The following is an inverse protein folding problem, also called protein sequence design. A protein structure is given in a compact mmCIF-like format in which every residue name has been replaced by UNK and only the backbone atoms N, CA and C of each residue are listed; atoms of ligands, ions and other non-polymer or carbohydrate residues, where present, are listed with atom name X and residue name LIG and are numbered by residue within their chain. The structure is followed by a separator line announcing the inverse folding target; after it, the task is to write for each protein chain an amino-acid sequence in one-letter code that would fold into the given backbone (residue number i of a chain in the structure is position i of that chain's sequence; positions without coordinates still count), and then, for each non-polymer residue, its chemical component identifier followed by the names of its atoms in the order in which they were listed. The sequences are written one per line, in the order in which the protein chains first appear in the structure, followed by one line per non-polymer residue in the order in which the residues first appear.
data_IF_540150237867
#
_entry.id   IF_540150237867
#
_cell.length_a   1.000
_cell.length_b   1.000
_cell.length_c   1.000
_cell.angle_alpha   90.00
_cell.angle_beta   90.00
_cell.angle_gamma   90.00
#
_symmetry.space_group_name_H-M   'P 1'
#
loop_
_entity.id
_entity.type
_entity.pdbx_description
1 polymer ?
#
# COMPACT_ATOMS: atom_id res chain seq x y z
N UNK A 1 23.87 5.45 -9.65
CA UNK A 1 23.23 4.06 -9.75
C UNK A 1 23.29 4.11 -10.90
N UNK A 2 23.03 2.55 -11.90
CA UNK A 2 22.27 2.37 -13.14
C UNK A 2 21.25 2.05 -13.22
N UNK A 3 20.42 2.69 -13.91
CA UNK A 3 18.76 2.65 -13.73
C UNK A 3 18.27 1.10 -14.28
N UNK A 4 17.25 0.32 -13.12
CA UNK A 4 16.69 -0.36 -14.17
C UNK A 4 15.57 -0.29 -14.79
N UNK A 5 14.89 0.44 -14.83
CA UNK A 5 13.64 1.08 -15.65
C UNK A 5 14.05 2.82 -15.83
N UNK A 6 14.08 2.92 -17.27
CA UNK A 6 13.65 4.57 -17.33
C UNK A 6 12.28 4.79 -17.86
N UNK A 7 11.65 5.79 -18.08
CA UNK A 7 10.49 6.44 -18.38
C UNK A 7 10.33 7.17 -18.61
N UNK A 8 9.89 7.96 -19.97
CA UNK A 8 10.68 9.32 -20.49
C UNK A 8 9.48 9.87 -21.57
N UNK A 9 9.08 11.10 -21.11
CA UNK A 9 7.72 11.73 -21.54
C UNK A 9 6.95 10.61 -22.33
N UNK A 10 6.62 9.33 -21.09
CA UNK A 10 5.26 8.21 -21.63
C UNK A 10 3.92 9.02 -21.44
N UNK A 11 3.67 9.02 -22.85
CA UNK A 11 1.82 8.57 -23.12
C UNK A 11 1.09 7.99 -23.65
N UNK A 12 0.30 7.29 -23.61
CA UNK A 12 -1.06 6.05 -24.29
C UNK A 12 -2.17 7.31 -24.49
N UNK A 13 -2.40 6.91 -25.83
CA UNK A 13 -3.43 7.40 -26.28
C UNK A 13 -4.71 6.26 -26.71
N UNK A 14 -5.69 6.21 -26.78
CA UNK A 14 -6.88 5.21 -27.12
C UNK A 14 -7.48 5.85 -28.21
N UNK A 15 -7.99 5.16 -29.37
CA UNK A 15 -9.18 5.46 -30.28
C UNK A 15 -10.29 4.75 -29.75
N UNK A 16 -11.39 5.60 -29.32
CA UNK A 16 -12.38 5.38 -29.00
C UNK A 16 -13.43 5.70 -30.00
N UNK A 17 -14.29 4.38 -30.78
CA UNK A 17 -15.34 4.70 -31.59
C UNK A 17 -16.57 4.14 -31.40
N UNK A 18 -17.18 4.79 -31.23
CA UNK A 18 -19.14 4.52 -30.62
C UNK A 18 -19.35 3.56 -31.82
N UNK A 19 -19.21 3.25 -32.98
CA UNK A 19 -20.04 2.32 -33.54
C UNK A 19 -18.63 1.77 -34.47
N UNK A 20 -18.82 0.35 -34.78
CA UNK A 20 -17.67 -0.28 -35.50
C UNK A 20 -17.61 -0.18 -36.90
N UNK A 21 -18.99 0.17 -37.35
CA UNK A 21 -18.99 1.43 -38.38
C UNK A 21 -17.91 2.27 -38.54
N UNK A 22 -17.73 3.07 -37.52
CA UNK A 22 -17.01 4.48 -37.74
C UNK A 22 -15.95 4.26 -38.24
N UNK A 23 -15.12 3.31 -37.55
CA UNK A 23 -13.65 2.73 -38.13
C UNK A 23 -13.78 2.70 -39.76
N UNK A 24 -14.58 1.93 -40.35
CA UNK A 24 -14.39 1.74 -41.62
C UNK A 24 -14.60 3.04 -43.03
N UNK A 25 -15.78 3.77 -41.69
CA UNK A 25 -16.08 5.34 -42.59
C UNK A 25 -14.89 6.28 -42.14
N UNK A 26 -13.76 6.17 -41.24
CA UNK A 26 -12.53 6.62 -40.97
C UNK A 26 -11.78 6.52 -42.23
N UNK A 27 -11.35 5.17 -42.24
CA UNK A 27 -10.11 4.82 -42.94
C UNK A 27 -10.92 5.32 -44.73
N UNK A 28 -12.29 5.30 -45.37
CA UNK A 28 -12.88 5.80 -46.46
C UNK A 28 -12.87 6.93 -46.41
N UNK A 29 -13.30 7.53 -45.66
CA UNK A 29 -13.46 9.44 -45.63
C UNK A 29 -12.41 10.12 -45.25
N UNK A 30 -11.31 9.69 -44.52
CA UNK A 30 -10.09 10.37 -43.65
C UNK A 30 -10.81 11.40 -42.53
N UNK A 31 -11.40 11.64 -42.34
CA UNK A 31 -12.31 12.25 -41.65
C UNK A 31 -12.41 11.60 -40.34
N UNK A 32 -11.70 12.70 -39.30
CA UNK A 32 -11.73 11.57 -37.57
C UNK A 32 -13.52 10.91 -37.31
N UNK A 33 -13.52 9.98 -36.98
CA UNK A 33 -14.71 9.72 -36.84
C UNK A 33 -14.60 9.31 -34.58
N UNK A 34 -13.31 8.63 -34.52
CA UNK A 34 -12.89 8.54 -33.10
C UNK A 34 -13.20 9.92 -32.02
N UNK A 35 -13.07 9.94 -30.44
CA UNK A 35 -13.11 10.40 -30.00
C UNK A 35 -11.31 9.59 -28.87
N UNK A 36 -10.59 10.69 -28.75
CA UNK A 36 -9.33 10.72 -28.01
C UNK A 36 -9.35 10.19 -26.77
N UNK A 37 -8.87 8.89 -26.04
CA UNK A 37 -8.79 9.11 -24.76
C UNK A 37 -7.52 9.00 -24.17
N UNK A 38 -6.82 9.83 -23.56
CA UNK A 38 -5.18 10.12 -23.53
C UNK A 38 -5.55 9.17 -21.89
N UNK A 39 -4.95 7.99 -21.90
CA UNK A 39 -5.06 7.18 -20.72
C UNK A 39 -3.68 7.36 -19.80
N UNK A 40 -2.92 8.01 -20.26
CA UNK A 40 -1.24 8.58 -20.13
C UNK A 40 -0.77 9.52 -20.74
N UNK A 41 -0.34 10.44 -19.96
CA UNK A 41 0.18 11.84 -20.67
C UNK A 41 1.67 12.27 -19.38
N UNK A 42 2.84 12.46 -20.36
CA UNK A 42 3.79 12.99 -19.66
C UNK A 42 4.22 12.48 -18.36
N UNK A 43 4.00 10.59 -18.41
CA UNK A 43 4.86 10.05 -17.44
C UNK A 43 6.05 9.86 -17.18
N UNK A 44 6.92 10.13 -16.47
CA UNK A 44 8.26 10.66 -16.14
C UNK A 44 8.45 10.08 -15.14
N UNK A 45 9.54 8.67 -14.78
CA UNK A 45 10.38 8.67 -13.31
C UNK A 45 11.40 7.14 -14.22
N UNK A 46 12.11 7.14 -12.72
CA UNK A 46 13.68 6.05 -12.82
C UNK A 46 13.69 5.36 -12.09
N UNK A 47 13.70 3.89 -12.17
CA UNK A 47 13.45 2.77 -11.10
C UNK A 47 14.98 2.14 -10.84
N UNK A 48 16.06 2.22 -9.62
CA UNK A 48 17.43 1.65 -9.51
C UNK A 48 16.91 0.65 -9.50
N UNK A 49 18.26 -0.25 -10.03
CA UNK A 49 18.78 -1.58 -9.13
C UNK A 49 18.38 -1.82 -8.22
N UNK A 50 17.82 -3.24 -7.65
CA UNK A 50 17.10 -3.30 -6.15
C UNK A 50 16.59 -2.95 -5.79
N UNK A 51 16.09 -1.58 -6.25
CA UNK A 51 14.76 -0.27 -5.68
C UNK A 51 13.33 -1.68 -5.94
N UNK A 52 12.82 -1.16 -4.77
CA UNK A 52 11.37 -1.30 -4.48
C UNK A 52 10.49 -0.07 -4.39
N UNK A 53 9.35 -0.28 -5.84
CA UNK A 53 9.15 1.05 -6.11
C UNK A 53 7.63 0.49 -6.17
N UNK A 54 6.78 1.44 -5.37
CA UNK A 54 5.32 1.10 -5.48
C UNK A 54 4.82 1.78 -6.66
N UNK A 55 3.83 1.41 -7.21
CA UNK A 55 2.86 2.13 -7.53
C UNK A 55 1.20 2.90 -7.19
N UNK A 56 0.77 3.03 -6.75
CA UNK A 56 -0.32 3.91 -6.45
C UNK A 56 -1.29 5.09 -7.07
N UNK A 57 -2.58 4.99 -6.94
CA UNK A 57 -3.82 5.48 -7.79
C UNK A 57 -4.93 5.27 -7.86
N UNK A 58 -6.14 5.85 -7.98
CA UNK A 58 -7.53 5.57 -8.33
C UNK A 58 -7.51 4.84 -9.49
N UNK A 59 -8.62 4.10 -9.18
CA UNK A 59 -9.42 3.37 -10.21
C UNK A 59 -9.50 4.35 -11.84
N UNK A 60 -8.74 3.75 -12.46
CA UNK A 60 -8.60 4.83 -13.53
C UNK A 60 -7.70 5.65 -13.69
N UNK A 61 -6.85 5.23 -12.86
CA UNK A 61 -6.18 6.89 -12.86
C UNK A 61 -4.40 5.81 -13.94
N UNK A 62 -4.40 4.89 -14.86
CA UNK A 62 -4.18 4.48 -15.58
C UNK A 62 -2.44 3.75 -15.43
N UNK A 63 -2.76 3.35 -14.14
CA UNK A 63 -2.02 1.93 -13.77
C UNK A 63 -2.04 0.85 -14.55
N UNK A 64 -2.47 0.16 -15.01
CA UNK A 64 -2.56 -1.03 -15.28
C UNK A 64 -1.97 -0.90 -17.09
N UNK A 65 -2.73 0.45 -17.54
CA UNK A 65 -2.06 1.10 -18.98
C UNK A 65 -0.34 0.81 -18.60
N UNK A 66 0.46 1.62 -17.79
CA UNK A 66 1.39 1.66 -17.57
C UNK A 66 1.99 0.37 -17.14
N UNK A 67 1.82 -0.08 -16.94
CA UNK A 67 1.92 -1.88 -16.22
C UNK A 67 2.33 -2.35 -17.52
N UNK A 68 1.41 -2.44 -18.51
CA UNK A 68 1.61 -3.52 -19.87
C UNK A 68 2.33 -2.47 -20.86
N UNK A 69 2.62 -1.29 -20.45
CA UNK A 69 3.18 -0.67 -21.54
C UNK A 69 5.15 -1.09 -21.13
N UNK A 70 5.40 -1.29 -19.35
CA UNK A 70 6.71 -1.80 -19.05
C UNK A 70 6.58 -3.89 -19.19
N UNK A 71 5.56 -3.91 -18.79
CA UNK A 71 5.65 -5.46 -19.50
C UNK A 71 5.85 -5.77 -20.93
N UNK A 72 5.87 -4.32 -21.64
CA UNK A 72 5.82 -4.62 -22.94
C UNK A 72 5.10 -5.55 -24.34
N UNK A 73 3.78 -5.60 -23.77
CA UNK A 73 2.67 -5.69 -23.83
C UNK A 73 1.49 -4.71 -24.79
N UNK A 74 1.96 -4.00 -24.31
CA UNK A 74 1.27 -2.19 -25.21
C UNK A 74 2.48 -1.46 -25.82
N UNK A 75 2.49 -0.78 -26.81
CA UNK A 75 3.41 0.24 -27.33
C UNK A 75 2.84 1.50 -26.63
N UNK A 76 3.60 2.39 -26.38
CA UNK A 76 2.94 3.45 -26.22
C UNK A 76 2.50 4.32 -27.10
N UNK A 77 1.94 5.74 -27.10
CA UNK A 77 1.55 6.69 -28.53
C UNK A 77 2.62 7.46 -28.63
N UNK A 78 3.40 7.85 -27.23
CA UNK A 78 4.65 8.67 -27.27
C UNK A 78 5.90 8.39 -26.35
N UNK A 79 7.46 8.85 -26.24
CA UNK A 79 7.49 8.85 -25.41
C UNK A 79 8.66 7.33 -25.32
N UNK A 80 9.67 7.13 -24.60
CA UNK A 80 10.25 5.66 -24.54
C UNK A 80 10.03 5.37 -23.59
N UNK A 81 10.43 4.00 -23.00
CA UNK A 81 10.99 2.68 -22.10
C UNK A 81 11.86 2.37 -22.52
N UNK A 82 13.20 2.56 -21.43
CA UNK A 82 14.24 1.74 -21.57
C UNK A 82 14.19 0.82 -20.09
N UNK A 83 14.25 -1.01 -20.19
CA UNK A 83 14.12 -1.64 -18.80
C UNK A 83 15.61 -2.30 -19.70
N UNK A 84 16.61 -2.20 -18.41
CA UNK A 84 17.93 -2.90 -18.54
C UNK A 84 17.92 -4.47 -17.88
N UNK A 85 17.56 -5.46 -18.39
CA UNK A 85 17.36 -6.92 -17.65
C UNK A 85 15.75 -8.03 -18.00
N UNK A 86 15.61 -8.60 -17.54
CA UNK A 86 14.70 -9.70 -17.98
C UNK A 86 13.59 -9.32 -17.17
N UNK A 87 12.20 -9.15 -17.44
CA UNK A 87 11.22 -8.32 -17.18
C UNK A 87 10.08 -9.62 -17.12
N UNK A 88 9.86 -9.96 -15.58
CA UNK A 88 8.24 -10.35 -15.29
C UNK A 88 7.47 -9.90 -14.39
N UNK A 89 6.09 -10.26 -15.59
CA UNK A 89 5.37 -9.36 -15.22
C UNK A 89 3.79 -10.02 -14.35
N UNK A 90 3.44 -10.01 -13.34
CA UNK A 90 2.52 -10.48 -13.32
C UNK A 90 0.82 -9.88 -12.87
N UNK A 91 0.32 -9.34 -14.40
CA UNK A 91 -0.45 -8.07 -14.25
C UNK A 91 -1.91 -9.03 -14.39
N UNK A 92 -1.99 -10.29 -15.00
CA UNK A 92 -3.42 -10.80 -14.68
C UNK A 92 -3.36 -12.43 -14.51
N UNK A 93 -3.74 -13.48 -13.44
CA UNK A 93 -2.77 -14.17 -13.29
C UNK A 93 -3.61 -15.70 -14.80
N UNK A 94 -2.85 -16.33 -15.10
CA UNK A 94 -3.25 -17.26 -16.38
C UNK A 94 -2.80 -16.70 -17.53
N UNK A 95 -2.53 -14.86 -17.75
CA UNK A 95 -2.49 -14.60 -19.08
C UNK A 95 -1.34 -15.30 -19.80
N UNK A 96 -1.22 -15.78 -21.01
CA UNK A 96 -0.51 -16.42 -21.76
C UNK A 96 0.09 -17.72 -21.67
N UNK A 97 -1.10 -18.37 -20.60
CA UNK A 97 -1.35 -19.93 -20.43
C UNK A 97 -2.61 -20.29 -21.62
N UNK A 98 -2.10 -21.27 -21.97
CA UNK A 98 -2.78 -22.14 -22.87
C UNK A 98 -3.90 -23.02 -22.06
N UNK A 99 -5.16 -23.04 -21.74
CA UNK A 99 -6.27 -23.66 -21.33
C UNK A 99 -5.98 -25.67 -21.98
N UNK A 100 -5.65 -25.40 -23.12
CA UNK A 100 -5.55 -26.97 -23.74
C UNK A 100 -4.03 -27.55 -23.00
N UNK A 101 -3.00 -27.02 -23.11
CA UNK A 101 -1.76 -27.28 -22.76
C UNK A 101 -1.86 -28.31 -21.23
N UNK A 102 -1.13 -29.05 -20.61
CA UNK A 102 -0.66 -29.03 -19.62
C UNK A 102 0.15 -28.13 -18.70
N UNK A 103 0.01 -28.45 -17.61
CA UNK A 103 0.57 -27.56 -16.60
C UNK A 103 1.89 -27.56 -17.02
N UNK A 104 2.81 -28.31 -17.47
CA UNK A 104 4.36 -28.67 -17.32
C UNK A 104 4.56 -27.87 -18.78
N UNK A 105 3.79 -27.90 -19.51
CA UNK A 105 3.60 -27.34 -21.31
C UNK A 105 3.46 -25.91 -20.56
N UNK A 106 2.45 -25.05 -20.03
CA UNK A 106 2.45 -23.85 -19.41
C UNK A 106 3.58 -23.42 -18.94
N UNK A 107 4.02 -24.68 -18.18
CA UNK A 107 5.50 -23.64 -17.44
C UNK A 107 6.58 -23.13 -18.21
N UNK A 108 6.85 -24.09 -19.20
CA UNK A 108 7.84 -23.46 -20.14
C UNK A 108 7.20 -22.76 -21.15
N UNK A 109 5.99 -22.79 -21.55
CA UNK A 109 5.87 -21.62 -22.59
C UNK A 109 5.30 -20.12 -21.52
N UNK A 110 5.05 -20.37 -20.62
CA UNK A 110 5.54 -18.87 -19.33
C UNK A 110 7.01 -18.10 -19.38
N UNK A 111 7.91 -19.37 -19.02
CA UNK A 111 8.99 -19.01 -19.20
C UNK A 111 9.62 -18.58 -20.47
N UNK A 112 9.61 -19.05 -21.92
CA UNK A 112 9.75 -18.46 -22.55
C UNK A 112 9.09 -17.31 -23.37
N UNK A 113 7.53 -16.63 -22.55
CA UNK A 113 7.23 -15.74 -22.68
C UNK A 113 7.90 -14.37 -21.85
N UNK A 114 8.77 -14.68 -20.36
CA UNK A 114 9.57 -14.17 -20.01
C UNK A 114 10.34 -13.72 -20.61
N UNK A 115 10.99 -14.37 -21.42
CA UNK A 115 12.35 -14.40 -22.02
C UNK A 115 13.84 -15.62 -21.61
N UNK A 116 13.00 -16.86 -20.99
CA UNK A 116 14.39 -17.84 -20.09
C UNK A 116 14.33 -18.67 -21.79
N UNK A 117 15.13 -19.37 -21.76
CA UNK A 117 15.43 -20.75 -22.63
C UNK A 117 14.58 -21.71 -21.58
N UNK A 118 15.41 -22.84 -22.85
CA UNK A 118 13.98 -24.05 -22.26
C UNK A 118 15.19 -24.61 -21.05
N UNK A 119 16.32 -24.67 -21.27
CA UNK A 119 17.50 -25.12 -20.44
C UNK A 119 17.09 -24.44 -19.24
N UNK A 120 16.98 -23.24 -19.03
CA UNK A 120 17.16 -22.46 -17.71
C UNK A 120 15.63 -22.89 -17.33
N UNK A 121 14.67 -22.96 -18.02
CA UNK A 121 12.98 -23.58 -17.75
C UNK A 121 13.57 -25.27 -16.98
N UNK A 122 14.38 -25.91 -17.65
CA UNK A 122 13.91 -27.13 -17.35
C UNK A 122 14.99 -27.43 -15.55
N UNK A 123 16.03 -26.41 -15.42
CA UNK A 123 16.75 -26.61 -14.18
C UNK A 123 15.96 -25.86 -13.03
N UNK A 124 14.68 -25.05 -13.55
CA UNK A 124 13.90 -24.67 -12.50
C UNK A 124 12.60 -25.43 -12.18
N UNK A 125 12.53 -26.17 -13.11
CA UNK A 125 11.22 -26.93 -13.45
C UNK A 125 10.45 -27.78 -12.07
N UNK A 126 11.68 -28.23 -11.17
CA UNK A 126 11.00 -29.15 -9.68
C UNK A 126 10.65 -28.16 -9.05
N UNK A 127 11.54 -26.84 -8.86
CA UNK A 127 11.20 -25.81 -7.83
C UNK A 127 9.90 -25.22 -7.95
N UNK A 128 9.64 -25.05 -9.17
CA UNK A 128 8.01 -24.62 -9.79
C UNK A 128 6.63 -24.95 -9.59
N UNK A 129 6.95 -26.78 -9.43
CA UNK A 129 5.97 -27.91 -9.58
C UNK A 129 5.82 -27.83 -8.16
N UNK A 130 6.83 -28.21 -7.25
CA UNK A 130 7.06 -28.07 -5.73
C UNK A 130 6.30 -26.59 -4.65
N UNK A 131 7.02 -25.53 -5.67
CA UNK A 131 6.32 -24.11 -4.74
C UNK A 131 4.47 -24.26 -4.73
N UNK A 132 4.35 -24.50 -6.31
CA UNK A 132 2.88 -24.00 -6.71
C UNK A 132 2.41 -25.78 -5.83
N UNK A 133 2.40 -26.52 -5.35
CA UNK A 133 1.89 -27.64 -4.98
C UNK A 133 1.41 -28.28 -5.80
N UNK A 134 1.28 -28.59 -7.03
CA UNK A 134 0.63 -28.91 -8.28
C UNK A 134 1.31 -30.63 -8.88
N UNK A 135 2.30 -31.22 -8.41
CA UNK A 135 3.19 -32.31 -8.76
C UNK A 135 2.25 -33.44 -8.88
N UNK A 136 1.38 -33.50 -8.68
CA UNK A 136 -0.14 -34.75 -8.90
C UNK A 136 -0.92 -34.55 -10.32
N UNK A 137 -0.91 -33.64 -10.31
CA UNK A 137 -1.38 -33.15 -11.82
C UNK A 137 -0.85 -32.03 -12.81
N UNK A 138 0.48 -32.04 -12.40
CA UNK A 138 0.98 -30.99 -13.54
C UNK A 138 0.88 -31.86 -14.93
N UNK A 139 0.78 -32.94 -15.08
CA UNK A 139 0.55 -33.32 -16.91
C UNK A 139 -1.03 -33.61 -17.34
N UNK A 140 -1.98 -32.71 -16.02
CA UNK A 140 -3.25 -32.93 -16.50
C UNK A 140 -3.27 -31.77 -17.40
N UNK A 141 -4.64 -31.02 -18.21
CA UNK A 141 -4.70 -30.10 -19.29
C UNK A 141 -5.11 -29.47 -17.92
N UNK A 142 -4.37 -27.71 -18.83
CA UNK A 142 -4.84 -26.81 -17.60
C UNK A 142 -6.43 -26.13 -17.82
N UNK A 143 -6.79 -26.55 -18.48
CA UNK A 143 -8.22 -26.31 -18.05
C UNK A 143 -9.37 -26.82 -16.91
N UNK A 144 -8.57 -27.77 -16.93
CA UNK A 144 -8.92 -28.70 -15.94
C UNK A 144 -8.58 -28.29 -14.32
N UNK A 145 -7.79 -27.41 -14.00
CA UNK A 145 -7.87 -27.03 -12.77
C UNK A 145 -8.64 -25.62 -12.18
N UNK A 146 -8.87 -25.47 -10.90
CA UNK A 146 -9.56 -24.55 -10.18
C UNK A 146 -8.66 -23.82 -10.60
N UNK A 147 -9.29 -22.46 -10.49
CA UNK A 147 -8.68 -20.93 -10.58
C UNK A 147 -7.70 -20.88 -9.78
N UNK A 148 -7.61 -21.20 -8.32
CA UNK A 148 -6.85 -21.56 -7.33
C UNK A 148 -5.39 -21.89 -7.81
N UNK A 149 -5.66 -23.20 -8.44
CA UNK A 149 -4.63 -23.93 -8.93
C UNK A 149 -4.04 -23.12 -10.38
N UNK A 150 -4.84 -22.86 -11.32
CA UNK A 150 -3.89 -21.40 -12.43
C UNK A 150 -3.58 -20.79 -11.69
N UNK A 151 -3.85 -20.15 -10.95
CA UNK A 151 -3.07 -18.93 -10.51
C UNK A 151 -1.32 -19.23 -9.54
N UNK A 152 -1.96 -20.56 -8.81
CA UNK A 152 -0.97 -21.04 -8.49
C UNK A 152 0.07 -21.36 -8.88
N UNK A 153 -0.16 -22.16 -10.06
CA UNK A 153 1.09 -22.16 -11.26
C UNK A 153 1.91 -21.14 -12.09
N UNK A 154 0.88 -19.95 -12.25
CA UNK A 154 1.30 -19.05 -13.17
C UNK A 154 1.76 -18.13 -11.96
N UNK A 155 1.70 -18.09 -11.01
CA UNK A 155 2.47 -17.07 -10.01
C UNK A 155 3.86 -17.61 -10.02
N UNK A 156 4.16 -19.20 -9.51
CA UNK A 156 5.18 -19.30 -9.18
C UNK A 156 5.86 -19.71 -10.35
N UNK A 157 5.37 -20.10 -11.92
CA UNK A 157 6.24 -20.00 -12.88
C UNK A 157 7.15 -18.51 -13.08
N UNK A 158 6.19 -17.37 -12.20
CA UNK A 158 7.07 -16.07 -12.72
C UNK A 158 7.72 -16.17 -11.40
N UNK A 159 7.63 -16.46 -10.26
CA UNK A 159 8.55 -15.79 -9.14
C UNK A 159 10.24 -17.11 -8.55
N UNK A 160 9.90 -17.93 -9.67
CA UNK A 160 10.64 -19.31 -9.33
C UNK A 160 11.68 -18.60 -10.48
N UNK A 161 10.99 -18.63 -11.58
CA UNK A 161 12.01 -17.80 -13.10
C UNK A 161 13.29 -16.98 -12.78
N UNK A 162 13.09 -16.16 -11.19
CA UNK A 162 14.14 -15.90 -10.84
C UNK A 162 14.65 -14.08 -11.63
N UNK A 163 13.56 -12.99 -12.51
CA UNK A 163 13.76 -12.40 -13.22
C UNK A 163 14.69 -11.01 -12.38
N UNK A 164 15.43 -9.98 -13.55
CA UNK A 164 16.19 -9.41 -12.45
C UNK A 164 15.28 -7.83 -12.56
N UNK A 165 13.69 -7.68 -13.30
CA UNK A 165 13.13 -6.47 -13.29
C UNK A 165 11.40 -7.49 -13.07
N UNK A 166 10.46 -7.61 -11.81
CA UNK A 166 9.54 -8.01 -11.02
C UNK A 166 8.46 -7.25 -11.30
N UNK A 167 7.30 -7.00 -11.64
CA UNK A 167 6.03 -6.21 -11.97
C UNK A 167 5.07 -7.08 -11.21
N UNK A 168 4.64 -6.63 -10.53
CA UNK A 168 3.46 -7.30 -9.57
C UNK A 168 2.28 -6.21 -9.64
N UNK A 169 1.30 -6.98 -10.21
CA UNK A 169 -0.11 -6.02 -10.09
C UNK A 169 -1.03 -6.57 -9.04
N UNK A 170 -1.41 -6.15 -7.80
CA UNK A 170 -2.26 -6.76 -6.71
C UNK A 170 -2.16 -8.02 -6.61
N UNK A 171 -1.23 -8.78 -7.10
CA UNK A 171 -1.53 -10.48 -7.31
C UNK A 171 -0.72 -10.74 -6.07
N UNK A 172 -0.05 -10.39 -4.89
CA UNK A 172 0.41 -11.26 -3.48
C UNK A 172 -1.16 -11.85 -3.03
N UNK A 173 -1.96 -11.80 -3.04
CA UNK A 173 -3.34 -12.21 -2.60
C UNK A 173 -3.60 -13.51 -3.25
N UNK A 174 -2.73 -13.86 -4.03
CA UNK A 174 -3.53 -15.58 -4.55
C UNK A 174 -3.33 -16.32 -3.45
N UNK A 175 -4.23 -17.73 -3.60
CA UNK A 175 -4.27 -18.85 -3.50
C UNK A 175 -5.36 -18.77 -1.99
N UNK A 176 -4.98 -19.70 -0.86
CA UNK A 176 -4.80 -20.06 0.67
C UNK A 176 -3.92 -18.86 1.08
N UNK A 177 -4.29 -18.66 2.71
CA UNK A 177 -3.03 -18.66 2.81
C UNK A 177 -1.81 -19.06 3.57
N UNK A 178 -1.55 -20.23 3.47
CA UNK A 178 -1.04 -20.81 3.36
C UNK A 178 0.19 -20.55 1.76
N UNK A 179 -0.16 -20.45 0.95
CA UNK A 179 0.72 -20.55 -0.71
C UNK A 179 1.45 -18.62 -0.75
N UNK A 180 -0.43 -17.56 -0.07
CA UNK A 180 0.31 -16.21 0.32
C UNK A 180 1.50 -16.27 1.06
N UNK A 181 1.85 -16.85 2.18
CA UNK A 181 2.51 -16.57 2.97
C UNK A 181 4.27 -17.20 2.47
N UNK A 182 3.67 -18.28 1.38
CA UNK A 182 4.64 -18.66 0.83
C UNK A 182 5.54 -17.29 -0.31
N UNK A 183 4.70 -17.01 -0.72
CA UNK A 183 4.82 -15.99 -1.83
C UNK A 183 5.28 -14.85 -1.23
N UNK A 184 4.73 -14.44 -0.43
CA UNK A 184 5.29 -13.22 1.15
C UNK A 184 6.71 -13.54 1.25
N UNK A 185 7.15 -14.89 1.37
CA UNK A 185 8.44 -14.94 2.01
C UNK A 185 9.08 -14.89 0.38
N UNK A 186 9.23 -15.24 -0.34
CA UNK A 186 9.85 -15.40 -2.01
C UNK A 186 9.95 -14.14 -2.43
N UNK A 187 9.05 -12.95 -1.96
CA UNK A 187 8.69 -11.59 -2.01
C UNK A 187 10.04 -11.07 -1.82
N UNK A 188 10.39 -11.44 -0.37
CA UNK A 188 11.28 -10.80 0.65
C UNK A 188 13.02 -11.65 0.04
N UNK A 189 12.78 -13.05 -0.29
CA UNK A 189 14.12 -13.20 -0.34
C UNK A 189 14.75 -12.31 -1.63
N UNK A 190 13.35 -12.25 -2.88
CA UNK A 190 13.68 -11.14 -4.17
C UNK A 190 14.56 -10.25 -3.93
N UNK A 191 14.07 -9.61 -3.04
CA UNK A 191 14.27 -8.12 -2.71
C UNK A 191 15.59 -8.42 -1.68
N UNK A 192 16.40 -9.45 -1.01
CA UNK A 192 16.97 -9.62 -0.13
C UNK A 192 18.54 -9.93 -0.88
N UNK A 193 18.63 -10.30 -2.18
CA UNK A 193 19.25 -10.84 -3.44
C UNK A 193 19.32 -9.20 -4.04
N UNK A 194 18.65 -8.31 -4.20
CA UNK A 194 18.90 -6.77 -5.07
C UNK A 194 18.21 -6.67 -6.10
N UNK A 195 17.25 -8.00 -6.39
CA UNK A 195 15.80 -7.11 -7.72
C UNK A 195 15.33 -6.43 -7.44
N UNK A 196 14.91 -5.58 -8.74
CA UNK A 196 14.54 -4.98 -8.95
C UNK A 196 12.53 -4.89 -8.86
N UNK A 197 11.60 -3.86 -7.87
CA UNK A 197 10.39 -4.61 -7.77
C UNK A 197 9.65 -3.41 -7.97
N UNK A 198 8.50 -3.45 -9.17
CA UNK A 198 7.27 -2.61 -9.22
C UNK A 198 6.44 -3.60 -8.23
N UNK A 199 5.58 -2.83 -7.67
CA UNK A 199 4.44 -2.82 -6.37
C UNK A 199 3.51 -2.19 -6.95
N UNK A 200 2.33 -2.76 -7.65
CA UNK A 200 1.14 -2.14 -7.81
C UNK A 200 0.09 -2.21 -6.78
N UNK A 201 0.00 -1.39 -5.91
CA UNK A 201 -1.26 -1.83 -4.76
C UNK A 201 -2.50 -0.17 -4.95
N UNK A 202 -3.41 -0.65 -4.28
CA UNK A 202 -4.32 -0.11 -3.59
C UNK A 202 -4.69 0.15 -1.77
N UNK A 203 -3.76 -0.57 -1.67
CA UNK A 203 -3.30 -0.34 0.04
C UNK A 203 -2.16 0.47 0.15
N UNK A 204 -2.44 1.07 0.69
CA UNK A 204 -1.32 2.01 1.60
C UNK A 204 -0.80 1.22 2.56
N UNK A 205 -1.03 0.51 3.43
CA UNK A 205 -0.45 -0.78 4.02
C UNK A 205 0.64 -1.45 3.43
N UNK A 206 0.11 -1.97 2.04
CA UNK A 206 1.64 -2.98 1.52
C UNK A 206 2.42 -1.70 1.07
N UNK A 207 2.08 -0.36 0.37
CA UNK A 207 3.14 0.22 -0.08
C UNK A 207 4.34 0.78 1.22
N UNK A 208 3.36 0.78 2.01
CA UNK A 208 4.46 1.40 3.09
C UNK A 208 5.43 0.53 3.78
N UNK A 209 4.95 -0.86 4.19
CA UNK A 209 5.36 -2.04 4.39
C UNK A 209 6.60 -2.43 3.44
N UNK A 210 6.39 -2.61 2.37
CA UNK A 210 7.25 -3.52 1.31
C UNK A 210 8.21 -2.09 0.50
N UNK A 211 7.92 -1.46 0.11
CA UNK A 211 8.67 0.11 -0.68
C UNK A 211 9.52 0.80 -0.19
N UNK A 212 10.75 0.83 -1.04
CA UNK A 212 11.68 1.82 -0.86
C UNK A 212 11.33 3.16 -1.27
N UNK A 213 10.37 3.35 -2.09
CA UNK A 213 9.95 4.49 -2.63
C UNK A 213 8.15 4.51 -3.52
N UNK A 214 7.57 5.06 -3.36
CA UNK A 214 6.19 5.20 -4.03
C UNK A 214 6.07 6.29 -5.12
N UNK A 215 5.21 6.13 -6.24
CA UNK A 215 4.26 6.96 -6.95
C UNK A 215 3.40 7.06 -7.43
N UNK A 216 2.69 8.45 -6.98
CA UNK A 216 1.53 7.81 -7.18
C UNK A 216 0.81 8.62 -8.56
N UNK A 217 -0.02 7.92 -9.20
CA UNK A 217 -0.86 8.23 -10.27
C UNK A 217 -2.39 8.30 -10.45
N UNK A 218 -2.14 9.98 -10.81
CA UNK A 218 -3.63 10.51 -10.82
C UNK A 218 -4.07 11.22 -12.24
N UNK A 219 -5.26 11.05 -12.86
CA UNK A 219 -6.00 11.36 -14.17
C UNK A 219 -4.76 11.31 -15.17
N UNK A 220 -4.09 10.03 -15.09
CA UNK A 220 -2.93 9.74 -16.28
C UNK A 220 -1.66 10.21 -16.17
N UNK A 221 -1.12 10.78 -14.65
CA UNK A 221 -0.21 11.53 -14.87
C UNK A 221 0.87 11.38 -13.16
N UNK A 222 1.72 11.46 -13.33
CA UNK A 222 2.56 11.51 -11.86
C UNK A 222 2.02 12.64 -11.22
N UNK A 223 1.30 12.58 -9.69
CA UNK A 223 1.35 13.20 -9.32
C UNK A 223 1.97 13.45 -8.14
N UNK A 224 2.64 12.35 -7.23
CA UNK A 224 3.79 12.71 -6.61
C UNK A 224 4.66 11.65 -6.98
N UNK A 225 5.97 11.82 -6.81
CA UNK A 225 6.90 10.72 -6.47
C UNK A 225 8.03 11.03 -5.30
N UNK A 226 7.91 10.20 -4.04
CA UNK A 226 8.47 10.29 -2.91
C UNK A 226 8.60 9.36 -2.36
N UNK A 227 8.67 9.48 -0.85
CA UNK A 227 8.79 8.55 0.61
C UNK A 227 6.83 7.36 0.29
N UNK A 228 7.17 6.19 0.43
CA UNK A 228 5.77 5.87 0.63
C UNK A 228 4.59 6.14 1.28
N UNK A 229 5.41 6.65 2.91
CA UNK A 229 4.42 7.25 3.82
C UNK A 229 4.01 8.56 3.25
N UNK A 230 4.63 9.56 2.37
CA UNK A 230 3.94 10.96 1.71
C UNK A 230 2.99 10.21 1.29
N UNK A 231 3.81 9.45 0.32
CA UNK A 231 2.69 9.25 -0.82
C UNK A 231 1.46 8.74 -0.85
N UNK A 232 1.24 7.77 0.64
CA UNK A 232 0.10 7.30 1.07
C UNK A 232 -0.98 8.27 1.43
N UNK A 233 -0.30 9.27 2.63
CA UNK A 233 -1.07 10.80 3.32
C UNK A 233 -1.74 11.21 1.48
N UNK A 234 -0.92 11.45 0.65
CA UNK A 234 -1.34 12.38 -0.80
C UNK A 234 -2.99 11.55 -1.43
N UNK A 235 -2.57 10.36 -1.31
CA UNK A 235 -3.29 9.05 -2.17
C UNK A 235 -4.67 8.70 -1.03
N UNK A 236 -4.67 9.19 0.20
CA UNK A 236 -5.89 9.30 0.91
C UNK A 236 -6.82 10.48 1.19
N UNK A 237 -5.96 11.66 0.67
CA UNK A 237 -6.50 12.73 0.33
C UNK A 237 -7.33 12.97 -0.51
N UNK A 238 -6.64 12.43 -1.99
CA UNK A 238 -7.04 12.90 -2.84
C UNK A 238 -8.56 11.29 -3.23
N UNK A 239 -8.32 10.33 -2.15
CA UNK A 239 -9.88 9.58 -2.06
C UNK A 239 -10.68 10.18 -1.58
N UNK A 240 -10.73 10.85 -0.35
CA UNK A 240 -11.20 11.38 0.96
C UNK A 240 -12.08 13.43 0.57
N UNK A 241 -11.42 13.84 -0.86
CA UNK A 241 -11.49 14.71 -0.90
C UNK A 241 -11.25 16.01 0.15
N UNK A 242 -9.65 16.10 0.64
CA UNK A 242 -9.02 17.00 1.08
C UNK A 242 -9.00 18.47 0.59
N UNK A 243 -9.70 19.52 0.87
CA UNK A 243 -9.60 20.43 0.01
C UNK A 243 -8.05 21.09 0.67
N UNK A 244 -7.58 22.60 0.48
CA UNK A 244 -6.34 23.27 1.17
C UNK A 244 -6.83 23.35 2.37
N UNK A 245 -5.94 22.62 3.51
CA UNK A 245 -5.94 22.42 5.01
C UNK A 245 -5.25 24.46 5.82
N UNK A 246 -6.69 25.36 5.61
CA UNK A 246 -6.14 26.27 6.67
C UNK A 246 -6.47 25.81 8.13
N UNK A 247 -5.52 25.84 8.64
CA UNK A 247 -5.53 25.18 10.17
C UNK A 247 -4.55 24.60 10.61
N UNK A 248 -3.03 25.56 11.03
CA UNK A 248 -2.19 25.48 11.91
C UNK A 248 -2.68 25.08 13.34
N UNK A 249 -3.29 24.36 14.03
CA UNK A 249 -2.44 23.80 14.95
C UNK A 249 -1.35 22.91 15.39
N UNK A 250 -0.66 23.95 15.96
CA UNK A 250 0.88 23.43 16.39
C UNK A 250 0.49 22.49 17.70
N UNK A 251 1.36 21.37 17.33
CA UNK A 251 1.50 20.17 19.28
C UNK A 251 2.10 21.10 20.09
N UNK A 252 1.63 20.55 21.23
CA UNK A 252 2.21 21.21 22.49
C UNK A 252 3.89 20.77 22.18
N UNK A 253 4.84 21.92 23.12
CA UNK A 253 6.11 22.09 22.69
C UNK A 253 6.60 20.65 23.81
N UNK A 254 6.25 20.07 24.15
CA UNK A 254 7.12 18.72 24.90
C UNK A 254 6.69 17.58 23.39
N UNK A 255 5.49 17.65 22.68
CA UNK A 255 5.87 16.24 21.14
C UNK A 255 7.11 17.43 20.29
N UNK A 256 7.04 18.37 20.46
CA UNK A 256 8.34 18.80 19.61
C UNK A 256 9.94 18.51 19.93
N UNK A 257 9.96 18.18 21.19
CA UNK A 257 10.88 17.32 21.95
C UNK A 257 11.04 16.25 21.62
N UNK A 258 10.09 15.43 21.15
CA UNK A 258 10.37 14.00 21.57
C UNK A 258 10.72 13.55 19.66
N UNK A 259 10.60 14.67 18.36
CA UNK A 259 10.61 14.48 16.94
C UNK A 259 12.59 15.76 17.13
N UNK A 260 12.87 16.45 17.88
CA UNK A 260 14.09 16.57 18.23
C UNK A 260 15.20 15.53 18.41
N UNK A 261 15.09 14.59 19.63
CA UNK A 261 16.13 13.88 20.08
C UNK A 261 16.30 12.61 19.23
N UNK A 262 15.65 12.71 18.25
CA UNK A 262 15.84 11.62 17.14
C UNK A 262 15.97 12.27 15.62
N UNK A 263 16.51 13.77 15.38
CA UNK A 263 16.83 14.01 14.10
C UNK A 263 15.83 13.97 13.19
N UNK A 264 14.52 13.65 13.80
CA UNK A 264 13.41 13.91 12.54
C UNK A 264 13.03 15.16 11.90
N UNK A 265 13.27 15.41 10.45
CA UNK A 265 12.90 16.94 10.55
C UNK A 265 11.06 17.45 10.61
N UNK A 266 11.35 18.10 10.81
CA UNK A 266 9.67 19.28 10.76
C UNK A 266 8.65 18.45 9.87
N UNK A 267 7.50 17.22 9.97
CA UNK A 267 6.72 17.15 9.27
C UNK A 267 5.63 18.53 9.06
N UNK A 268 5.55 18.65 8.73
CA UNK A 268 4.96 19.92 7.81
C UNK A 268 3.43 19.51 8.27
N UNK A 269 2.82 19.86 9.64
CA UNK A 269 1.47 19.26 9.78
C UNK A 269 0.33 20.12 9.14
N UNK A 270 0.34 20.92 8.10
CA UNK A 270 -0.29 21.35 8.09
C UNK A 270 -0.90 20.41 6.78
N UNK A 271 -0.66 19.68 5.77
CA UNK A 271 -1.01 19.15 5.37
C UNK A 271 -1.19 17.52 5.17
N UNK A 272 -1.45 16.89 6.31
CA UNK A 272 -1.88 15.89 6.81
C UNK A 272 -3.20 15.76 7.34
N UNK A 273 -4.10 16.24 7.46
CA UNK A 273 -5.37 16.74 7.52
C UNK A 273 -6.45 16.90 6.44
N UNK A 274 -7.38 15.83 6.46
CA UNK A 274 -8.51 15.74 5.82
C UNK A 274 -9.89 15.33 6.07
N UNK A 275 -10.83 15.50 5.53
CA UNK A 275 -12.16 15.20 5.69
C UNK A 275 -13.20 16.47 5.65
N UNK A 276 -14.47 16.23 5.45
CA UNK A 276 -15.58 17.62 4.93
C UNK A 276 -16.00 17.84 5.94
N UNK A 277 -14.92 18.25 6.75
CA UNK A 277 -15.19 19.25 8.11
C UNK A 277 -16.45 19.95 9.10
N UNK A 278 -17.60 18.84 8.77
CA UNK A 278 -18.80 18.86 9.47
C UNK A 278 -18.83 18.52 11.00
N UNK A 279 -17.41 18.14 11.23
CA UNK A 279 -16.97 17.83 13.12
C UNK A 279 -15.61 17.72 12.98
N UNK A 280 -14.98 18.15 13.74
CA UNK A 280 -13.18 18.64 13.52
C UNK A 280 -12.80 17.90 14.89
N UNK A 281 -11.22 17.77 14.47
CA UNK A 281 -10.76 17.25 15.98
C UNK A 281 -9.86 18.84 16.85
N UNK A 282 -10.65 18.98 17.74
CA UNK A 282 -9.67 20.32 18.44
C UNK A 282 -8.74 20.07 19.10
N UNK A 283 -8.71 19.26 20.11
CA UNK A 283 -7.55 18.56 21.08
C UNK A 283 -7.31 17.32 20.65
N UNK A 284 -5.94 16.75 20.69
CA UNK A 284 -5.54 15.31 21.02
C UNK A 284 -4.52 15.44 21.78
N UNK A 285 -4.63 15.37 22.89
CA UNK A 285 -3.72 14.94 23.86
C UNK A 285 -3.36 13.52 24.91
N UNK A 286 -1.85 13.18 25.18
CA UNK A 286 -1.86 11.55 25.47
C UNK A 286 -1.26 12.25 27.11
N UNK A 287 -1.92 11.01 28.15
CA UNK A 287 -1.78 11.87 29.36
C UNK A 287 -0.99 10.53 30.86
N UNK A 288 -0.44 10.96 31.08
CA UNK A 288 -0.08 9.97 31.86
C UNK A 288 -1.08 9.78 33.01
N UNK A 289 -1.19 8.43 33.85
CA UNK A 289 -1.73 8.40 35.47
C UNK A 289 -2.43 9.49 35.86
N UNK A 290 -1.40 10.68 36.20
CA UNK A 290 -1.69 11.46 37.08
C UNK A 290 -2.50 12.58 36.31
N UNK A 291 -2.78 12.20 34.41
CA UNK A 291 -3.27 13.34 33.81
C UNK A 291 -2.77 14.69 33.75
N UNK A 292 -1.15 14.61 33.35
CA UNK A 292 -0.29 15.43 32.93
C UNK A 292 -0.24 14.87 31.57
N UNK A 293 0.00 16.07 30.26
CA UNK A 293 0.46 15.67 29.03
C UNK A 293 1.99 15.38 28.73
N UNK A 294 2.15 13.85 27.93
CA UNK A 294 3.53 13.41 27.88
C UNK A 294 3.76 12.91 26.34
N UNK A 295 4.99 13.18 26.18
CA UNK A 295 5.80 12.78 24.79
C UNK A 295 6.64 11.39 24.68
N UNK A 296 6.90 11.53 26.10
CA UNK A 296 7.88 10.26 26.02
C UNK A 296 6.87 8.96 27.21
N UNK A 297 6.92 8.03 26.68
CA UNK A 297 5.96 6.94 27.20
C UNK A 297 7.08 5.90 27.84
N UNK A 298 6.54 4.66 29.17
CA UNK A 298 7.19 3.77 29.30
C UNK A 298 6.81 2.54 28.98
N UNK A 299 7.07 1.64 28.40
CA UNK A 299 6.45 0.19 28.32
C UNK A 299 6.15 -0.43 29.36
N UNK A 300 5.06 -1.30 29.40
CA UNK A 300 4.59 -1.64 30.31
C UNK A 300 3.55 -0.88 31.64
N UNK A 301 3.55 0.83 31.24
CA UNK A 301 2.19 1.59 31.86
C UNK A 301 1.37 2.34 30.90
N UNK A 302 0.37 2.17 32.09
CA UNK A 302 -1.28 2.56 31.35
C UNK A 302 -0.71 4.14 31.26
N UNK A 303 -1.48 4.27 30.15
CA UNK A 303 -1.99 5.98 29.59
C UNK A 303 -3.49 6.29 29.36
N UNK A 304 -3.57 7.46 29.11
CA UNK A 304 -5.14 8.05 28.44
C UNK A 304 -4.68 8.93 27.17
N UNK A 305 -5.19 8.47 26.40
CA UNK A 305 -5.66 9.25 25.05
C UNK A 305 -7.03 10.47 25.28
N UNK A 306 -6.70 11.23 25.63
CA UNK A 306 -7.84 12.47 25.18
C UNK A 306 -8.09 12.90 23.99
N UNK A 307 -8.88 12.68 23.43
CA UNK A 307 -8.92 13.73 21.74
C UNK A 307 -10.64 14.53 22.09
N UNK A 308 -10.73 15.52 21.97
CA UNK A 308 -11.80 16.76 22.28
C UNK A 308 -12.28 17.13 20.41
N UNK A 309 -13.48 16.49 19.72
CA UNK A 309 -14.24 17.09 18.73
C UNK A 309 -15.17 18.18 18.80
N UNK A 310 -15.59 19.04 17.92
CA UNK A 310 -16.08 19.86 17.63
C UNK A 310 -17.00 19.67 16.74
N UNK A 311 -18.58 19.74 16.97
CA UNK A 311 -19.79 19.56 15.80
C UNK A 311 -20.07 20.53 15.25
N UNK A 312 -19.47 20.90 13.44
CA UNK A 312 -19.49 22.34 12.91
C UNK A 312 -20.91 22.67 11.99
N UNK A 313 -21.38 21.18 11.63
CA UNK A 313 -22.63 21.15 10.92
C UNK A 313 -22.95 20.02 11.22
N UNK A 314 -24.44 19.38 10.93
CA UNK A 314 -25.49 18.16 11.25
C UNK A 314 -24.62 17.41 10.70
N UNK A 315 -24.23 16.06 12.09
CA UNK A 315 -23.57 14.45 11.52
C UNK A 315 -24.88 13.61 11.93
N UNK A 316 -25.12 12.66 11.34
CA UNK A 316 -26.04 11.51 11.84
C UNK A 316 -25.59 10.62 12.63
N UNK A 317 -24.09 10.59 13.15
CA UNK A 317 -23.38 9.29 13.86
C UNK A 317 -21.58 10.29 13.82
N UNK A 318 -21.34 10.10 15.00
CA UNK A 318 -19.79 10.14 14.82
C UNK A 318 -19.21 9.37 15.49
N UNK A 319 -18.05 8.79 14.71
CA UNK A 319 -17.53 7.38 15.17
C UNK A 319 -15.76 8.31 15.34
N UNK A 320 -15.01 7.97 16.32
CA UNK A 320 -13.81 8.48 16.83
C UNK A 320 -12.75 7.14 16.45
N UNK A 321 -11.76 6.90 15.64
CA UNK A 321 -10.61 6.05 15.67
C UNK A 321 -9.26 6.81 15.80
N UNK A 322 -7.95 6.08 16.12
CA UNK A 322 -6.69 6.15 16.28
C UNK A 322 -6.11 4.81 15.45
N UNK A 323 -4.85 4.82 15.31
CA UNK A 323 -3.85 4.39 14.64
C UNK A 323 -2.62 4.62 15.08
N UNK A 324 -1.67 3.53 15.16
CA UNK A 324 -0.44 4.05 15.82
C UNK A 324 0.38 3.18 14.77
N UNK A 325 1.57 3.89 14.36
CA UNK A 325 2.43 4.00 13.46
C UNK A 325 3.69 4.00 13.39
N UNK A 326 4.72 3.02 13.03
CA UNK A 326 6.21 3.21 13.32
C UNK A 326 6.70 4.31 12.07
N UNK A 327 7.67 4.21 11.93
CA UNK A 327 8.60 5.96 11.49
C UNK A 327 8.55 5.33 10.10
N UNK A 328 8.54 3.98 9.61
CA UNK A 328 8.23 3.58 8.12
C UNK A 328 6.62 3.92 7.99
N UNK A 329 6.13 4.02 8.58
CA UNK A 329 4.73 4.43 8.45
C UNK A 329 3.86 3.20 8.53
N UNK A 330 4.22 1.73 9.13
CA UNK A 330 3.68 0.40 9.30
C UNK A 330 3.10 0.53 10.35
N UNK A 331 1.41 0.33 10.59
CA UNK A 331 0.20 0.71 11.07
C UNK A 331 0.60 -0.62 12.05
N UNK A 332 0.93 -0.47 13.48
CA UNK A 332 0.97 -1.24 14.55
C UNK A 332 0.04 -1.93 15.39
N UNK A 333 -1.46 -0.86 15.63
CA UNK A 333 -2.25 -0.88 16.61
C UNK A 333 -3.34 0.01 15.80
N UNK A 334 -4.40 -0.26 15.69
CA UNK A 334 -5.91 0.36 15.44
C UNK A 334 -6.97 -0.24 15.88
N UNK A 335 -7.76 1.10 16.61
CA UNK A 335 -8.88 0.71 16.88
C UNK A 335 -10.42 1.74 16.89
N UNK A 336 -11.44 1.42 16.87
CA UNK A 336 -12.28 2.68 17.07
C UNK A 336 -13.86 2.07 17.86
N UNK A 337 -14.50 3.30 18.03
CA UNK A 337 -15.82 3.31 18.64
C UNK A 337 -16.85 2.29 18.41
N UNK A 338 -16.56 2.00 17.23
CA UNK A 338 -17.35 0.75 16.66
C UNK A 338 -16.98 -0.65 16.62
N UNK A 339 -15.53 -0.85 16.72
CA UNK A 339 -15.34 -2.07 16.75
C UNK A 339 -14.45 -2.59 18.36
N UNK A 340 -14.78 -1.29 19.12
CA UNK A 340 -14.54 -1.26 20.92
C UNK A 340 -16.30 -1.74 21.47
N UNK A 341 -17.18 -2.13 20.20
CA UNK A 341 -18.35 -2.13 20.61
C UNK A 341 -19.10 -1.22 21.16
N UNK A 342 -18.86 0.20 21.01
CA UNK A 342 -19.96 1.44 21.32
C UNK A 342 -20.39 2.08 20.18
N UNK A 343 -20.79 0.95 19.13
CA UNK A 343 -21.79 1.76 18.26
C UNK A 343 -23.26 2.47 18.76
N UNK A 344 -23.57 3.25 18.10
CA UNK A 344 -24.66 4.05 18.36
C UNK A 344 -24.62 4.41 20.31
N UNK A 345 -23.28 4.28 20.44
CA UNK A 345 -23.10 5.35 22.12
C UNK A 345 -22.64 6.46 22.10
N UNK A 346 -22.05 6.98 21.34
CA UNK A 346 -21.47 8.02 21.17
C UNK A 346 -22.34 9.25 21.27
N UNK A 347 -22.41 10.08 21.86
CA UNK A 347 -23.60 11.34 22.43
C UNK A 347 -23.20 12.18 21.10
N UNK A 348 -23.83 12.94 20.91
CA UNK A 348 -23.66 13.77 19.53
C UNK A 348 -24.18 14.93 20.24
N UNK A 349 -23.21 15.56 20.37
CA UNK A 349 -23.90 17.22 21.09
C UNK A 349 -24.26 18.22 20.02
N UNK A 350 -25.22 19.52 20.35
CA UNK A 350 -25.64 19.78 20.04
C UNK A 350 -24.52 20.69 18.76
N UNK A 351 -25.28 21.66 17.86
CA UNK A 351 -24.51 22.35 16.75
C UNK A 351 -23.09 23.34 17.14
N UNK A 352 -21.97 23.39 17.00
CA UNK A 352 -21.04 24.12 17.76
C UNK A 352 -20.78 24.01 19.29
N UNK A 353 -20.97 22.33 19.88
CA UNK A 353 -21.00 21.83 21.27
C UNK A 353 -19.56 20.79 20.64
N UNK A 354 -18.99 20.38 21.69
CA UNK A 354 -18.21 19.36 21.35
C UNK A 354 -18.20 18.42 22.82
N UNK A 355 -17.73 17.26 22.22
CA UNK A 355 -17.60 15.97 22.62
C UNK A 355 -16.42 15.02 22.74
N UNK A 356 -16.07 14.69 23.90
CA UNK A 356 -14.63 14.24 24.33
C UNK A 356 -14.57 12.88 24.73
N UNK A 357 -13.64 12.08 24.13
CA UNK A 357 -13.11 10.29 23.85
C UNK A 357 -12.27 10.82 24.93
N UNK A 358 -11.97 9.46 25.75
CA UNK A 358 -11.10 9.29 26.74
C UNK A 358 -10.82 7.66 25.86
N UNK A 359 -9.66 6.88 25.88
CA UNK A 359 -9.11 5.79 25.68
C UNK A 359 -8.27 5.66 26.63
N UNK A 360 -7.99 4.30 27.80
CA UNK A 360 -7.09 3.65 27.91
C UNK A 360 -6.34 2.83 27.71
N UNK A 361 -5.17 3.21 27.85
CA UNK A 361 -3.87 2.03 26.78
C UNK A 361 -2.86 2.03 27.71
N UNK A 362 -2.84 0.64 27.84
CA UNK A 362 -1.57 0.08 28.42
C UNK A 362 -0.64 0.23 27.48
N UNK A 363 0.57 0.35 27.35
CA UNK A 363 1.54 0.92 26.82
C UNK A 363 2.48 -0.58 26.27
N UNK A 364 2.38 -1.36 25.67
CA UNK A 364 2.86 -2.38 25.39
C UNK A 364 3.81 -2.52 24.41
N UNK A 365 4.66 -1.49 23.95
CA UNK A 365 5.19 -1.05 22.76
C UNK A 365 6.89 -1.34 22.80
N UNK A 366 8.03 -1.59 22.15
CA UNK A 366 9.09 -1.21 22.18
C UNK A 366 9.19 -0.11 21.96
N UNK A 367 10.80 0.06 22.72
CA UNK A 367 11.45 1.44 22.54
C UNK A 367 11.77 1.86 21.24
N UNK A 368 11.16 2.76 20.82
CA UNK A 368 11.24 3.67 19.36
C UNK A 368 10.40 4.80 19.63
N UNK A 369 10.37 5.46 17.88
CA UNK A 369 9.52 6.51 17.77
C UNK A 369 8.25 5.87 17.19
N UNK A 370 7.17 6.56 17.66
CA UNK A 370 5.93 6.42 16.99
C UNK A 370 4.86 7.83 16.70
N UNK A 371 3.96 7.49 15.88
CA UNK A 371 3.11 8.67 15.49
C UNK A 371 1.49 7.97 15.75
N UNK A 372 0.74 8.99 16.54
CA UNK A 372 -0.52 8.75 16.67
C UNK A 372 -1.49 9.90 15.52
N UNK A 373 -2.44 8.54 14.83
CA UNK A 373 -3.19 9.18 13.76
C UNK A 373 -4.86 9.30 14.02
N UNK A 374 -5.46 10.09 14.23
CA UNK A 374 -6.75 9.72 14.66
C UNK A 374 -7.89 10.74 13.59
N UNK A 375 -8.91 9.91 13.82
CA UNK A 375 -9.88 10.47 12.89
C UNK A 375 -11.54 10.43 13.49
N UNK A 376 -12.02 11.37 13.01
CA UNK A 376 -13.45 10.93 12.95
C UNK A 376 -14.07 10.73 11.35
N UNK A 377 -15.65 9.90 11.96
CA UNK A 377 -16.37 9.40 11.17
C UNK A 377 -17.59 9.02 11.06
N UNK A 378 -18.50 9.35 10.28
CA UNK A 378 -19.68 8.91 10.90
C UNK A 378 -19.69 7.07 10.06
N UNK A 379 -20.58 6.57 11.01
CA UNK A 379 -20.84 5.19 10.71
C UNK A 379 -21.08 4.69 9.26
N UNK A 380 -21.67 5.32 8.21
CA UNK A 380 -21.22 4.68 7.12
C UNK A 380 -20.19 4.80 6.15
N UNK A 381 -18.98 5.57 6.94
CA UNK A 381 -17.73 5.30 6.43
C UNK A 381 -17.34 6.81 6.26
N UNK A 382 -18.31 7.72 6.14
CA UNK A 382 -18.24 9.23 5.60
C UNK A 382 -16.86 9.96 6.73
N UNK A 383 -15.75 10.28 5.89
CA UNK A 383 -14.45 10.83 6.63
C UNK A 383 -15.05 12.14 7.44
N UNK A 384 -15.00 12.69 8.36
CA UNK A 384 -15.41 14.12 8.76
C UNK A 384 -14.21 14.91 8.91
N UNK A 385 -13.16 14.25 9.53
CA UNK A 385 -11.91 14.85 10.49
C UNK A 385 -11.13 14.10 10.30
N UNK A 386 -9.96 13.65 9.49
CA UNK A 386 -8.72 12.70 9.66
C UNK A 386 -7.09 13.30 9.46
N UNK A 387 -6.62 13.08 10.98
CA UNK A 387 -5.63 13.91 11.52
C UNK A 387 -4.39 12.56 11.16
N UNK A 388 -3.40 12.61 10.62
CA UNK A 388 -2.17 11.36 10.33
C UNK A 388 -0.77 12.73 10.93
N UNK A 389 -0.60 11.75 11.62
CA UNK A 389 0.35 11.80 12.64
C UNK A 389 0.60 12.61 13.33
N UNK A 390 -1.01 13.25 14.20
CA UNK A 390 -1.47 13.98 14.86
C UNK A 390 -0.64 14.12 15.79
N UNK A 391 0.04 13.59 16.90
CA UNK A 391 1.20 13.39 17.81
C UNK A 391 2.24 12.03 17.57
N UNK A 392 3.68 12.79 16.99
CA UNK A 392 4.41 11.90 17.37
C UNK A 392 4.78 11.48 19.14
N UNK A 393 5.11 10.60 19.55
CA UNK A 393 5.63 9.95 21.00
C UNK A 393 6.54 9.23 20.37
N UNK A 394 7.83 9.26 22.01
CA UNK A 394 8.67 8.08 21.95
C UNK A 394 8.11 7.44 23.05
N UNK A 395 8.46 6.16 22.91
CA UNK A 395 8.61 4.89 23.83
C UNK A 395 10.12 5.03 24.54
N UNK A 396 10.07 4.74 25.95
CA UNK A 396 11.84 4.57 26.33
C UNK A 396 11.86 3.29 26.39
N UNK A 397 13.50 2.99 26.09
CA UNK A 397 13.73 1.86 26.69
C UNK A 397 13.70 1.68 28.34
N UNK A 398 12.81 0.19 28.20
CA UNK A 398 13.06 -0.57 29.80
C UNK A 398 14.07 -1.09 30.58
N UNK A 399 14.83 -1.15 31.08
CA UNK A 399 16.12 -2.02 32.12
C UNK A 399 15.65 -3.73 31.79
N UNK A 400 14.30 -3.71 32.11
CA UNK A 400 13.98 -4.83 32.84
C UNK A 400 14.01 -5.89 31.62
N UNK A 401 13.14 -5.32 30.09
CA UNK A 401 13.28 -6.20 29.06
C UNK A 401 13.59 -5.44 27.93
N UNK A 402 14.03 -6.42 26.97
CA UNK A 402 14.60 -6.00 25.75
C UNK A 402 14.16 -6.71 24.32
N UNK A 403 13.03 -6.31 23.79
CA UNK A 403 12.57 -6.75 22.57
C UNK A 403 12.83 -6.36 21.23
N UNK A 404 13.52 -6.85 20.28
CA UNK A 404 13.54 -6.57 18.60
C UNK A 404 12.28 -6.13 18.22
N UNK A 405 11.22 -6.68 18.66
CA UNK A 405 9.88 -6.38 18.00
C UNK A 405 9.34 -5.39 18.35
N UNK A 406 8.39 -4.70 17.32
CA UNK A 406 7.79 -3.33 17.71
C UNK A 406 6.69 -3.80 18.55
N UNK A 407 6.26 -4.44 19.38
CA UNK A 407 5.27 -4.85 20.52
C UNK A 407 6.11 -6.03 21.41
N UNK A 408 6.00 -5.70 22.96
CA UNK A 408 6.51 -6.03 24.22
C UNK A 408 5.46 -6.68 24.54
N UNK A 409 5.37 -7.90 24.65
CA UNK A 409 4.35 -8.49 25.68
C UNK A 409 4.66 -9.02 27.09
N UNK A 410 5.90 -8.47 27.89
CA UNK A 410 6.36 -8.76 29.03
C UNK A 410 6.36 -10.39 29.29
N UNK A 411 7.06 -11.51 28.50
CA UNK A 411 6.94 -12.53 28.97
C UNK A 411 7.12 -13.36 30.31
N UNK A 412 6.85 -14.58 30.69
CA UNK A 412 7.29 -14.75 31.92
C UNK A 412 7.66 -16.00 31.69
N UNK A 413 8.45 -16.68 31.56
CA UNK A 413 8.90 -18.14 31.50
C UNK A 413 8.91 -18.82 32.79
N UNK A 414 8.18 -19.77 33.46
CA UNK A 414 8.66 -20.87 34.12
C UNK A 414 9.10 -21.94 33.78
N UNK A 415 10.40 -22.81 34.75
CA UNK A 415 11.15 -24.27 34.40
C UNK A 415 10.56 -24.86 35.65
N UNK A 416 10.25 -26.35 34.95
CA UNK A 416 10.10 -27.21 36.08
C UNK A 416 11.49 -28.16 35.93
N UNK A 417 12.16 -28.58 36.83
CA UNK A 417 13.11 -30.41 36.52
C UNK A 417 12.20 -31.25 37.07
N UNK A 418 11.97 -32.29 36.27
CA UNK A 418 12.17 -33.21 36.63
C UNK A 418 12.88 -34.36 37.17
#
# INVERSE_FOLDING_TARGET
MSAAIRVTDLAKMFRIYRKSSDLLREMLTRKQQHSEFWALTDIGFTVGRGEVVGIMGRNGAGKSTLLKILAGTLTPSRGTVEINGRVSAILELGTGFNPNFTGRENVYLGGLCAGFSRAEMDAKFDEIVEFAELAPVIDQPFRTYSTGMQARLSFSTIMVADPEVLIVDEALSVGDAKFQLKCFDRFQDLRARGKTILLVSHSSQTITSFCDRAILLDGGRVACDAEPNEVAKIYHRLLFGGGPVTGSATPPQHYADALRADGADRHDQGSNRYGDKRATLAAIELLAGDGSPVGALESGKPYRLAVRATVAAPVASLVMGMHIRDRRGVELFGCDTLTTGHKGQVPLPALGGSVEFTLELDMHMAAGLYFLTVGLAEEDGTKLDMWFDALPFRVLATPKLYTASAVNLYPRFGFSVG
#
